data_IF_568589778560
#
_entry.id   IF_568589778560
#
_cell.length_a   1.000
_cell.length_b   1.000
_cell.length_c   1.000
_cell.angle_alpha   90.00
_cell.angle_beta   90.00
_cell.angle_gamma   90.00
#
_symmetry.space_group_name_H-M   'P 1'
#
loop_
_entity.id
_entity.type
_entity.pdbx_description
1 polymer ?
#
# COMPACT_ATOMS: atom_id res chain seq x y z
N UNK A 1 -94.81 40.37 -9.43
CA UNK A 1 -94.13 41.31 -9.32
C UNK A 1 -92.47 41.12 -8.25
N UNK A 2 -91.76 42.06 -8.43
CA UNK A 2 -90.26 42.46 -8.62
C UNK A 2 -89.63 41.71 -7.61
N UNK A 3 -88.70 41.64 -7.60
CA UNK A 3 -87.43 42.19 -7.55
C UNK A 3 -86.18 41.47 -6.89
N UNK A 4 -85.19 40.78 -7.61
CA UNK A 4 -83.56 40.81 -7.83
C UNK A 4 -82.97 41.29 -6.34
N UNK A 5 -82.03 40.24 -6.00
CA UNK A 5 -80.76 40.86 -6.15
C UNK A 5 -79.80 39.46 -5.91
N UNK A 6 -78.38 39.78 -6.40
CA UNK A 6 -77.41 39.17 -6.84
C UNK A 6 -76.34 39.09 -5.24
N UNK A 7 -75.87 38.02 -4.82
CA UNK A 7 -74.66 38.13 -4.29
C UNK A 7 -73.95 36.77 -4.91
N UNK A 8 -72.61 37.50 -5.41
CA UNK A 8 -71.46 36.25 -6.12
C UNK A 8 -70.46 36.35 -4.91
N UNK A 9 -70.57 35.25 -4.62
CA UNK A 9 -69.19 34.37 -3.15
C UNK A 9 -68.45 34.11 -4.14
N UNK A 10 -67.44 34.88 -4.22
CA UNK A 10 -65.90 34.30 -4.68
C UNK A 10 -65.10 33.27 -3.64
N UNK A 11 -64.97 32.71 -4.66
CA UNK A 11 -64.46 31.06 -4.00
C UNK A 11 -62.59 31.43 -4.45
N UNK A 12 -62.07 31.93 -3.34
CA UNK A 12 -60.54 31.93 -3.23
C UNK A 12 -59.95 30.78 -3.08
N UNK A 13 -59.71 30.08 -4.32
CA UNK A 13 -58.90 28.77 -4.40
C UNK A 13 -57.35 29.45 -3.39
N UNK A 14 -57.13 28.33 -2.21
CA UNK A 14 -55.54 28.11 -1.87
C UNK A 14 -54.96 27.34 -3.40
N UNK A 15 -54.09 27.94 -4.40
CA UNK A 15 -52.98 27.02 -4.39
C UNK A 15 -51.92 26.44 -3.47
N UNK A 16 -52.34 25.84 -2.80
CA UNK A 16 -50.78 24.81 -2.34
C UNK A 16 -49.95 24.58 -3.55
N UNK A 17 -48.98 25.25 -3.30
CA UNK A 17 -47.56 25.22 -3.67
C UNK A 17 -46.55 24.35 -2.80
N UNK A 18 -46.92 22.93 -3.22
CA UNK A 18 -46.27 22.03 -2.48
C UNK A 18 -44.85 22.18 -3.70
N UNK A 19 -43.84 22.34 -3.19
CA UNK A 19 -42.35 22.69 -3.24
C UNK A 19 -42.17 21.34 -3.02
N UNK A 20 -41.90 20.66 -4.24
CA UNK A 20 -41.65 19.09 -4.10
C UNK A 20 -39.58 19.54 -3.92
N UNK A 21 -39.11 18.91 -2.53
CA UNK A 21 -38.01 19.47 -2.67
C UNK A 21 -37.39 18.02 -3.46
N UNK A 22 -36.98 18.54 -4.78
CA UNK A 22 -35.76 17.74 -5.16
C UNK A 22 -34.78 17.33 -4.63
N UNK A 23 -34.79 16.12 -4.32
CA UNK A 23 -33.40 15.34 -3.19
C UNK A 23 -32.03 15.27 -4.79
N UNK A 24 -31.50 16.10 -4.15
CA UNK A 24 -30.03 16.41 -5.10
C UNK A 24 -29.74 15.24 -4.68
N UNK A 25 -29.32 14.29 -6.06
CA UNK A 25 -28.42 12.87 -5.78
C UNK A 25 -27.25 13.19 -4.83
N UNK A 26 -27.53 12.64 -3.56
CA UNK A 26 -26.20 12.65 -2.69
C UNK A 26 -25.34 11.62 -3.91
N UNK A 27 -24.38 12.15 -4.37
CA UNK A 27 -22.95 11.85 -5.15
C UNK A 27 -22.31 11.18 -3.96
N UNK A 28 -22.86 9.65 -3.85
CA UNK A 28 -21.25 9.39 -3.57
C UNK A 28 -20.32 8.96 -3.86
N UNK A 29 -19.36 9.83 -3.94
CA UNK A 29 -18.17 9.87 -4.97
C UNK A 29 -17.14 8.50 -4.36
N UNK A 30 -16.87 7.83 -5.28
CA UNK A 30 -16.96 6.04 -4.87
C UNK A 30 -15.48 6.23 -4.35
N UNK A 31 -14.67 6.02 -3.43
CA UNK A 31 -13.44 6.24 -2.02
C UNK A 31 -12.36 6.25 -3.64
N UNK A 32 -11.44 7.28 -3.26
CA UNK A 32 -10.27 7.25 -4.29
C UNK A 32 -9.68 6.10 -4.41
N UNK A 33 -9.08 5.80 -5.37
CA UNK A 33 -8.25 4.08 -5.58
C UNK A 33 -7.20 4.65 -4.63
N UNK A 34 -6.19 4.09 -3.71
CA UNK A 34 -5.16 4.15 -2.79
C UNK A 34 -3.95 2.58 -3.05
N UNK A 35 -3.58 3.06 -3.86
CA UNK A 35 -2.02 1.87 -3.89
C UNK A 35 -1.10 2.21 -2.66
N UNK A 36 -1.16 1.00 -1.67
CA UNK A 36 -0.35 1.21 -0.47
C UNK A 36 0.83 0.90 -0.44
N UNK A 37 1.22 0.41 -2.21
CA UNK A 37 2.83 0.38 -2.00
C UNK A 37 3.32 0.84 -3.81
N UNK A 38 3.21 1.64 -4.08
CA UNK A 38 3.76 2.45 -5.50
C UNK A 38 5.37 2.96 -5.25
N UNK A 39 5.68 3.27 -6.67
CA UNK A 39 6.94 3.82 -6.36
C UNK A 39 6.52 5.30 -7.51
N UNK A 40 7.36 6.10 -7.29
CA UNK A 40 6.94 7.98 -7.80
C UNK A 40 7.76 7.27 -9.47
N UNK A 41 6.72 7.00 -10.77
CA UNK A 41 6.82 7.00 -12.10
C UNK A 41 8.10 8.24 -12.56
N UNK A 42 8.28 8.17 -13.45
CA UNK A 42 9.51 8.94 -14.28
C UNK A 42 8.71 10.26 -15.06
N UNK A 43 7.58 9.44 -15.47
CA UNK A 43 6.27 10.62 -16.00
C UNK A 43 5.11 10.70 -14.87
N UNK A 44 4.75 11.67 -13.91
CA UNK A 44 3.98 11.93 -12.65
C UNK A 44 2.51 11.98 -13.56
N UNK A 45 2.55 12.01 -14.69
CA UNK A 45 0.65 12.49 -15.14
C UNK A 45 0.16 10.70 -15.30
N UNK A 46 1.16 9.75 -15.43
CA UNK A 46 0.66 8.00 -14.72
C UNK A 46 0.25 7.87 -13.80
N UNK A 47 0.34 9.10 -13.06
CA UNK A 47 -0.65 9.10 -11.23
C UNK A 47 -1.58 8.93 -11.74
N UNK A 48 -2.36 10.27 -12.72
CA UNK A 48 -3.37 10.51 -12.96
C UNK A 48 -4.29 9.53 -13.96
N UNK A 49 -3.58 8.68 -14.78
CA UNK A 49 -3.94 7.55 -16.03
C UNK A 49 -4.15 6.65 -14.88
N UNK A 50 -3.37 6.38 -14.20
CA UNK A 50 -3.74 4.92 -12.97
C UNK A 50 -5.04 5.38 -12.35
N UNK A 51 -5.85 6.38 -12.10
CA UNK A 51 -6.79 6.65 -11.78
C UNK A 51 -6.41 6.94 -9.70
N UNK A 52 -5.33 6.75 -9.06
CA UNK A 52 -4.97 7.26 -8.17
C UNK A 52 -5.54 8.45 -7.42
N UNK A 53 -5.96 8.49 -6.15
CA UNK A 53 -6.34 9.50 -5.55
C UNK A 53 -5.52 9.56 -4.22
N UNK A 54 -5.13 8.78 -4.10
CA UNK A 54 -3.68 8.69 -3.09
C UNK A 54 -2.83 7.11 -3.13
N UNK A 55 -1.57 7.59 -2.68
CA UNK A 55 -0.66 6.42 -2.55
C UNK A 55 0.44 6.45 -1.74
N UNK A 56 1.23 5.49 -1.12
CA UNK A 56 1.87 5.82 -0.18
C UNK A 56 2.99 5.01 -0.78
N UNK A 57 4.47 6.14 -1.36
CA UNK A 57 5.58 6.12 -2.42
C UNK A 57 6.50 5.70 -1.57
N UNK A 58 7.53 4.56 -2.17
CA UNK A 58 8.50 4.50 -1.33
C UNK A 58 9.00 5.14 -2.35
N UNK A 59 10.58 5.98 -2.24
CA UNK A 59 11.33 6.82 -2.31
C UNK A 59 12.88 6.17 -1.87
N UNK A 60 12.92 4.68 -1.40
CA UNK A 60 13.98 4.69 -1.24
C UNK A 60 15.27 4.04 -2.06
N UNK A 61 16.33 4.62 -2.03
CA UNK A 61 17.23 4.65 -2.92
C UNK A 61 18.94 3.49 -2.34
N UNK A 62 19.06 3.31 -3.28
CA UNK A 62 20.61 2.45 -2.63
C UNK A 62 21.36 2.89 -3.22
N UNK A 63 22.84 2.93 -2.78
CA UNK A 63 24.13 3.23 -3.15
C UNK A 63 24.86 1.53 -2.87
N UNK A 64 25.67 1.48 -4.54
CA UNK A 64 26.39 0.48 -4.51
C UNK A 64 27.86 1.08 -3.59
N UNK A 65 28.24 0.30 -2.44
CA UNK A 65 29.64 0.26 -2.09
C UNK A 65 30.13 -1.07 -2.60
N UNK A 66 31.85 -0.91 -2.76
CA UNK A 66 32.61 -2.41 -2.94
C UNK A 66 32.75 -2.50 -1.58
N UNK A 67 32.99 -3.63 -0.87
CA UNK A 67 33.70 -4.42 0.44
C UNK A 67 35.44 -4.36 -0.23
N UNK A 68 35.77 -4.88 0.68
CA UNK A 68 37.22 -5.00 0.69
C UNK A 68 37.75 -5.56 -0.47
N UNK A 69 36.63 -7.30 -0.66
CA UNK A 69 36.86 -7.70 -1.66
C UNK A 69 36.43 -7.82 -2.85
N UNK A 70 36.53 -6.25 -3.42
CA UNK A 70 35.84 -5.57 -4.40
C UNK A 70 34.14 -5.75 -4.73
N UNK A 71 33.69 -6.71 -4.09
CA UNK A 71 32.15 -7.67 -3.85
C UNK A 71 31.48 -6.51 -3.59
N UNK A 72 29.99 -6.19 -4.85
CA UNK A 72 29.33 -4.74 -4.73
C UNK A 72 28.22 -5.12 -3.33
N UNK A 73 28.05 -4.25 -2.32
CA UNK A 73 27.04 -3.85 -1.52
C UNK A 73 26.11 -3.40 -1.91
N UNK A 74 24.32 -3.09 -1.67
CA UNK A 74 24.03 -1.68 -1.95
C UNK A 74 23.49 -1.64 -0.47
N UNK A 75 23.71 -0.38 -0.36
CA UNK A 75 23.28 0.55 1.58
C UNK A 75 22.10 1.42 1.35
N UNK A 76 21.05 1.31 1.78
CA UNK A 76 20.45 2.18 1.82
C UNK A 76 20.74 3.34 3.35
N UNK A 77 21.69 4.19 3.24
CA UNK A 77 22.63 5.39 3.97
C UNK A 77 21.59 6.59 4.47
N UNK A 78 22.20 7.36 5.27
CA UNK A 78 21.61 8.35 5.68
C UNK A 78 21.43 9.26 4.74
N UNK A 79 22.99 9.46 3.90
CA UNK A 79 22.96 10.45 3.14
C UNK A 79 22.23 10.23 1.84
N UNK A 80 21.83 9.44 1.38
CA UNK A 80 21.23 8.99 -0.06
C UNK A 80 19.75 8.82 -0.09
N UNK A 81 19.61 8.41 1.60
CA UNK A 81 18.16 8.27 1.78
C UNK A 81 17.71 9.92 1.78
N UNK A 82 18.17 10.65 2.50
CA UNK A 82 17.99 12.08 2.13
C UNK A 82 18.25 12.88 1.17
N UNK A 83 19.03 12.69 0.30
CA UNK A 83 18.93 13.32 -0.72
C UNK A 83 17.60 12.87 -1.53
N UNK A 84 17.26 11.88 -1.24
CA UNK A 84 15.93 10.92 -2.18
C UNK A 84 14.89 11.20 -1.80
N UNK A 85 14.62 11.47 -0.50
CA UNK A 85 13.67 12.76 -0.13
C UNK A 85 13.49 13.80 -0.42
N UNK A 86 15.02 14.62 -0.68
CA UNK A 86 14.70 15.98 -0.93
C UNK A 86 14.39 15.80 -2.68
N UNK A 87 14.72 14.71 -3.28
CA UNK A 87 14.46 14.86 -4.83
C UNK A 87 12.93 14.51 -4.68
N UNK A 88 12.20 13.97 -4.09
CA UNK A 88 10.71 13.25 -4.35
C UNK A 88 9.72 14.52 -4.25
N UNK A 89 9.88 15.10 -3.19
CA UNK A 89 9.82 16.39 -2.59
C UNK A 89 9.53 17.47 -3.31
N UNK A 90 10.89 17.47 -4.07
CA UNK A 90 10.96 18.67 -5.37
C UNK A 90 9.89 18.27 -6.34
N UNK A 91 10.27 17.23 -6.40
CA UNK A 91 9.46 16.33 -7.87
C UNK A 91 7.78 16.81 -8.00
N UNK A 92 7.47 16.23 -6.64
CA UNK A 92 6.10 16.40 -6.27
C UNK A 92 5.36 17.95 -6.37
N UNK A 93 6.28 18.79 -5.76
CA UNK A 93 6.02 20.13 -5.40
C UNK A 93 6.15 21.14 -7.08
N UNK A 94 6.56 20.35 -7.80
CA UNK A 94 6.59 20.87 -9.05
C UNK A 94 5.45 20.27 -10.24
N UNK A 95 4.65 19.22 -9.51
CA UNK A 95 3.55 18.13 -10.18
C UNK A 95 2.31 18.88 -10.00
N UNK A 96 1.36 18.69 -11.26
CA UNK A 96 0.26 18.95 -11.05
C UNK A 96 -0.46 17.92 -10.67
N UNK A 97 -0.37 16.91 -11.02
CA UNK A 97 -0.75 15.38 -11.04
C UNK A 97 -0.54 14.61 -9.73
N UNK A 98 0.15 14.95 -8.54
CA UNK A 98 0.46 14.48 -7.09
C UNK A 98 0.86 15.98 -6.45
N UNK A 99 1.09 15.32 -4.82
CA UNK A 99 1.35 16.16 -3.91
C UNK A 99 1.79 15.61 -2.94
N UNK A 100 2.78 16.07 -1.97
CA UNK A 100 3.14 15.37 -0.78
C UNK A 100 2.17 15.26 0.22
N UNK A 101 1.31 14.14 1.04
CA UNK A 101 0.49 14.40 2.25
C UNK A 101 1.43 14.44 2.78
N UNK A 102 0.67 14.83 4.25
CA UNK A 102 1.27 15.18 5.59
C UNK A 102 0.28 14.13 6.81
N UNK A 103 -0.84 14.41 6.24
CA UNK A 103 -1.97 14.10 6.64
C UNK A 103 -3.26 13.08 6.31
N UNK A 104 -3.93 11.95 6.86
CA UNK A 104 -4.99 11.53 6.21
C UNK A 104 -6.04 12.04 5.73
N UNK A 105 -6.02 13.43 6.44
CA UNK A 105 -7.18 14.78 5.58
C UNK A 105 -6.99 15.11 4.81
N UNK A 106 -5.38 15.16 4.24
CA UNK A 106 -5.12 15.65 2.68
C UNK A 106 -5.35 15.03 1.41
N UNK A 107 -5.89 13.11 1.90
CA UNK A 107 -6.51 12.38 0.68
C UNK A 107 -7.65 13.49 0.25
N UNK A 108 -7.96 14.09 -1.16
CA UNK A 108 -9.06 15.17 -1.98
C UNK A 108 -9.23 15.98 -1.35
N UNK A 109 -7.95 16.74 -0.71
CA UNK A 109 -7.86 18.26 -0.14
C UNK A 109 -7.67 19.20 -1.22
N UNK A 110 -7.22 18.40 -2.39
CA UNK A 110 -6.99 19.57 -3.80
C UNK A 110 -6.90 18.46 -4.90
N UNK A 111 -7.04 18.87 -5.82
CA UNK A 111 -6.35 18.37 -7.50
C UNK A 111 -5.43 17.47 -7.10
N UNK A 112 -5.25 16.32 -8.00
CA UNK A 112 -3.97 15.29 -7.75
C UNK A 112 -4.16 14.06 -6.63
N UNK A 113 -3.55 13.30 -7.13
CA UNK A 113 -3.18 12.67 -5.91
C UNK A 113 -2.06 12.80 -4.87
N UNK A 114 -2.54 12.32 -3.44
CA UNK A 114 -2.29 12.12 -2.24
C UNK A 114 -0.75 11.60 -2.29
N UNK A 115 0.14 12.00 -1.75
CA UNK A 115 0.79 10.82 -1.92
C UNK A 115 1.93 11.05 -0.53
N UNK A 116 1.77 9.53 0.00
CA UNK A 116 2.91 9.59 1.17
C UNK A 116 3.64 8.96 1.44
N UNK A 117 4.86 9.55 1.60
CA UNK A 117 6.46 9.32 1.04
C UNK A 117 6.60 8.27 2.64
N UNK A 118 7.14 7.07 1.70
CA UNK A 118 7.88 5.97 2.78
C UNK A 118 9.06 5.56 2.30
N UNK A 119 10.10 4.91 3.20
CA UNK A 119 11.32 4.12 2.98
C UNK A 119 10.78 2.75 3.18
N UNK A 120 11.07 2.30 2.52
CA UNK A 120 11.58 0.43 2.82
C UNK A 120 12.89 -0.20 3.66
N UNK A 121 12.55 0.92 4.57
CA UNK A 121 13.57 0.37 5.89
C UNK A 121 14.27 0.80 6.52
N UNK A 122 14.51 0.52 7.93
CA UNK A 122 15.35 1.58 8.78
C UNK A 122 16.45 1.81 9.06
N UNK A 123 17.48 1.05 7.85
CA UNK A 123 19.20 1.33 7.77
C UNK A 123 19.25 2.39 7.44
N UNK A 124 18.37 3.25 6.99
CA UNK A 124 18.84 5.02 6.95
C UNK A 124 18.91 5.71 7.78
N UNK A 125 18.22 4.97 9.14
CA UNK A 125 18.47 5.46 10.32
C UNK A 125 19.68 5.30 11.26
N UNK A 126 20.54 4.40 10.89
CA UNK A 126 21.51 3.92 11.25
C UNK A 126 21.33 3.03 12.45
N UNK A 127 21.62 4.18 13.58
CA UNK A 127 22.01 3.88 14.83
C UNK A 127 21.20 5.35 16.05
N UNK A 128 20.72 6.49 15.23
CA UNK A 128 20.84 7.79 15.38
C UNK A 128 19.01 7.86 15.21
N UNK A 129 18.44 7.44 16.37
CA UNK A 129 16.83 7.64 16.37
C UNK A 129 16.58 9.37 15.90
N UNK A 130 17.36 10.28 16.13
CA UNK A 130 17.06 11.73 15.91
C UNK A 130 16.67 11.73 14.51
N UNK A 131 17.37 10.72 13.41
CA UNK A 131 17.06 10.78 11.97
C UNK A 131 15.28 10.56 11.79
N UNK A 132 15.31 9.72 12.86
CA UNK A 132 13.29 9.18 12.10
C UNK A 132 12.72 10.87 12.39
N UNK A 133 13.04 11.12 13.40
CA UNK A 133 12.63 12.87 13.27
C UNK A 133 12.79 14.02 12.08
N UNK A 134 13.86 14.12 11.83
CA UNK A 134 14.73 14.78 10.69
C UNK A 134 13.89 14.34 9.22
N UNK A 135 13.56 13.10 9.36
CA UNK A 135 12.84 12.58 8.12
C UNK A 135 11.70 12.76 7.89
N UNK A 136 10.62 12.57 9.59
CA UNK A 136 9.56 13.28 9.55
C UNK A 136 9.67 14.55 9.50
N UNK A 137 10.08 15.57 9.76
CA UNK A 137 10.20 16.97 9.07
C UNK A 137 10.58 17.37 8.01
N UNK A 138 11.00 16.57 6.75
CA UNK A 138 11.48 16.62 5.75
C UNK A 138 10.18 16.26 4.93
N UNK A 139 9.02 15.24 5.90
CA UNK A 139 7.75 14.71 4.87
C UNK A 139 7.66 13.25 4.78
N UNK A 140 8.47 12.72 5.72
CA UNK A 140 8.07 11.34 5.63
C UNK A 140 7.34 11.08 6.34
N UNK A 141 6.03 9.81 5.46
CA UNK A 141 5.20 9.38 7.10
C UNK A 141 4.91 8.10 7.46
N UNK A 142 5.89 7.28 5.99
CA UNK A 142 5.53 5.57 6.28
C UNK A 142 6.97 5.17 6.57
N UNK A 143 7.28 4.20 7.35
CA UNK A 143 8.44 3.85 7.51
C UNK A 143 8.56 2.23 7.93
N UNK A 144 8.91 1.43 7.21
CA UNK A 144 8.83 0.17 7.18
C UNK A 144 10.20 -0.46 8.26
N UNK A 145 10.49 -1.57 8.61
CA UNK A 145 11.50 -1.85 9.85
C UNK A 145 12.35 -2.80 9.08
N UNK A 146 12.21 -2.96 8.02
CA UNK A 146 13.51 -4.14 7.21
C UNK A 146 12.79 -4.12 5.62
N UNK A 147 13.74 -4.63 5.17
CA UNK A 147 13.82 -4.98 3.44
C UNK A 147 14.86 -6.52 3.00
N UNK A 148 13.66 -7.45 3.59
CA UNK A 148 14.53 -8.62 3.49
C UNK A 148 15.37 -9.44 4.13
N UNK A 149 15.78 -8.56 4.39
CA UNK A 149 17.44 -8.64 5.47
C UNK A 149 16.89 -8.26 6.75
N UNK A 150 17.74 -9.05 8.20
CA UNK A 150 17.88 -7.90 9.27
C UNK A 150 18.83 -6.97 9.28
N UNK A 151 18.32 -5.85 10.17
CA UNK A 151 18.88 -4.79 10.53
C UNK A 151 19.21 -4.37 11.91
N UNK A 152 19.64 -3.41 12.37
CA UNK A 152 19.79 -2.86 14.00
C UNK A 152 18.46 -2.86 14.00
N UNK A 153 17.48 -2.62 13.82
CA UNK A 153 16.17 -2.46 14.39
C UNK A 153 15.29 -3.87 14.68
N UNK A 154 15.27 -4.67 13.68
CA UNK A 154 14.76 -5.68 13.19
C UNK A 154 14.87 -7.11 12.95
N UNK A 155 14.20 -7.94 12.44
CA UNK A 155 14.43 -9.22 12.06
C UNK A 155 13.68 -9.06 10.56
N UNK A 156 14.35 -9.59 9.55
CA UNK A 156 13.92 -9.41 8.12
C UNK A 156 13.60 -11.02 8.18
N UNK A 157 12.23 -10.95 7.12
CA UNK A 157 11.94 -11.88 6.20
C UNK A 157 12.49 -13.36 5.97
N UNK A 158 13.57 -12.99 4.84
CA UNK A 158 14.52 -13.84 4.16
C UNK A 158 15.58 -14.30 5.05
N UNK A 159 15.33 -14.23 6.31
CA UNK A 159 16.74 -14.78 6.86
C UNK A 159 16.55 -15.95 7.08
N UNK A 160 17.82 -17.22 7.49
CA UNK A 160 17.33 -18.12 7.76
C UNK A 160 16.94 -18.79 9.28
N UNK A 161 17.08 -17.54 10.16
CA UNK A 161 16.70 -17.65 11.70
C UNK A 161 15.98 -16.57 12.21
N UNK A 162 14.86 -16.67 12.06
CA UNK A 162 13.96 -15.35 12.42
C UNK A 162 13.92 -14.98 13.74
N UNK A 163 14.79 -13.58 13.23
CA UNK A 163 14.55 -12.83 14.86
C UNK A 163 13.47 -11.40 14.62
N UNK A 164 13.21 -11.09 15.99
CA UNK A 164 12.04 -9.91 15.96
C UNK A 164 12.93 -8.64 15.79
N UNK A 165 11.95 -7.56 16.86
CA UNK A 165 12.23 -6.46 17.14
C UNK A 165 13.68 -5.99 17.89
N UNK A 166 14.55 -5.47 17.71
CA UNK A 166 15.47 -5.30 18.88
C UNK A 166 15.19 -4.37 19.84
N UNK A 167 16.36 -3.81 21.05
CA UNK A 167 15.77 -3.04 21.84
C UNK A 167 15.88 -1.61 20.79
N UNK A 168 16.55 -0.95 19.93
CA UNK A 168 16.89 -0.42 18.90
C UNK A 168 15.45 -0.41 18.14
N UNK A 169 15.06 -1.10 17.94
CA UNK A 169 13.90 -1.18 17.13
C UNK A 169 12.39 -0.96 17.92
N UNK A 170 12.48 -1.69 19.39
CA UNK A 170 11.38 -0.90 20.09
C UNK A 170 11.54 0.21 20.14
N UNK A 171 12.35 1.28 20.57
CA UNK A 171 12.66 2.52 20.82
C UNK A 171 12.39 3.22 19.15
N UNK A 172 12.52 2.53 18.09
CA UNK A 172 12.38 3.38 17.05
C UNK A 172 10.87 3.37 17.04
N UNK A 173 9.77 2.39 17.17
CA UNK A 173 8.61 1.83 16.69
C UNK A 173 7.86 3.19 18.20
N UNK A 174 8.25 3.47 19.39
CA UNK A 174 8.18 4.28 20.05
C UNK A 174 8.08 5.97 20.06
N UNK A 175 9.46 5.91 18.79
CA UNK A 175 9.65 7.25 18.00
C UNK A 175 8.55 7.24 16.88
N UNK A 176 8.43 6.41 15.92
CA UNK A 176 7.06 6.49 14.91
C UNK A 176 6.01 6.94 15.61
N UNK A 177 5.09 5.86 16.79
CA UNK A 177 4.36 6.41 17.46
C UNK A 177 4.12 7.94 17.90
N UNK A 178 5.25 8.61 18.35
CA UNK A 178 5.32 9.54 18.98
C UNK A 178 5.27 10.49 18.01
N UNK A 179 5.68 10.47 17.08
CA UNK A 179 5.45 11.47 15.56
C UNK A 179 4.68 11.19 14.63
N UNK A 180 3.46 10.61 14.91
CA UNK A 180 2.78 9.85 14.27
C UNK A 180 3.27 9.75 12.66
N UNK A 181 3.89 8.88 12.49
CA UNK A 181 5.20 7.66 11.69
C UNK A 181 4.04 6.15 11.48
N UNK A 182 3.27 6.49 10.45
CA UNK A 182 3.00 4.68 10.10
C UNK A 182 3.89 3.89 10.11
N UNK A 183 4.21 2.77 11.26
CA UNK A 183 4.70 1.80 11.33
C UNK A 183 4.56 0.90 10.31
N UNK A 184 5.65 0.39 9.37
CA UNK A 184 5.01 -0.74 8.14
C UNK A 184 6.38 -1.94 8.56
N UNK A 185 4.86 -3.18 8.44
CA UNK A 185 6.02 -4.48 9.11
C UNK A 185 6.22 -5.49 7.69
N UNK A 186 5.70 -4.79 6.50
CA UNK A 186 6.18 -5.72 5.49
C UNK A 186 7.56 -6.05 5.60
N UNK A 187 7.66 -7.23 4.65
CA UNK A 187 9.29 -7.75 4.84
C UNK A 187 9.78 -8.07 5.94
N UNK A 188 9.79 -7.89 7.65
CA UNK A 188 9.68 -8.32 8.49
C UNK A 188 9.55 -9.63 8.87
N UNK A 189 9.89 -10.19 9.68
CA UNK A 189 10.30 -11.57 10.06
C UNK A 189 8.72 -11.67 10.59
N UNK A 190 8.41 -13.03 10.91
CA UNK A 190 7.25 -13.29 11.76
C UNK A 190 7.38 -12.99 13.26
N UNK A 191 8.32 -12.74 13.59
CA UNK A 191 8.45 -12.39 15.08
C UNK A 191 8.63 -10.24 15.04
N UNK A 192 9.55 -10.20 14.09
CA UNK A 192 8.87 -8.58 13.72
C UNK A 192 7.58 -8.29 14.08
N UNK A 193 6.74 -8.68 12.92
CA UNK A 193 5.65 -8.56 12.63
C UNK A 193 4.41 -8.58 13.85
N UNK A 194 4.61 -9.80 14.57
CA UNK A 194 3.95 -9.80 15.92
C UNK A 194 3.98 -9.29 16.83
N UNK A 195 5.41 -8.63 16.86
CA UNK A 195 5.99 -7.75 18.38
C UNK A 195 5.97 -6.55 17.59
N UNK A 196 5.56 -5.66 16.88
CA UNK A 196 5.36 -4.13 16.50
C UNK A 196 4.14 -3.89 16.39
N UNK A 197 3.09 -5.87 16.16
CA UNK A 197 1.51 -5.28 16.52
C UNK A 197 1.33 -5.16 17.48
N UNK A 198 2.10 -6.29 18.63
CA UNK A 198 1.74 -6.06 19.82
C UNK A 198 2.19 -4.80 20.82
N UNK A 199 3.34 -4.07 20.08
CA UNK A 199 3.71 -2.92 21.19
C UNK A 199 3.39 -1.70 20.61
N UNK A 200 3.30 -1.78 19.90
CA UNK A 200 2.85 -0.24 18.65
C UNK A 200 1.32 0.31 19.71
N UNK A 201 1.40 1.56 19.92
CA UNK A 201 0.41 2.02 20.70
C UNK A 201 -0.53 3.25 19.23
N UNK A 202 -0.19 2.78 18.30
CA UNK A 202 -1.17 3.07 17.13
C UNK A 202 -1.52 2.05 15.83
N UNK A 203 -2.03 1.94 15.40
CA UNK A 203 -2.60 0.83 14.16
C UNK A 203 -1.13 1.31 13.64
N UNK A 204 -0.62 0.02 12.76
CA UNK A 204 0.47 -0.32 11.93
C UNK A 204 -0.45 -0.76 10.10
N UNK A 205 0.61 -0.44 9.62
CA UNK A 205 0.75 -1.28 8.56
C UNK A 205 1.36 -2.57 7.96
N UNK A 206 1.02 -3.44 7.32
CA UNK A 206 1.48 -4.68 5.99
C UNK A 206 1.43 -4.03 5.10
N UNK A 207 2.42 -3.17 4.56
CA UNK A 207 1.81 -2.32 3.18
C UNK A 207 1.58 -3.28 2.28
N UNK A 208 2.13 -4.19 2.10
CA UNK A 208 2.25 -4.97 1.15
C UNK A 208 2.45 -6.48 1.52
N UNK A 209 1.89 -7.35 0.59
CA UNK A 209 2.70 -8.55 1.29
C UNK A 209 1.03 -9.70 0.55
N UNK A 210 1.50 -10.91 1.04
CA UNK A 210 -0.03 -11.96 0.39
C UNK A 210 -0.11 -13.13 1.64
N UNK A 211 -0.67 -13.57 1.91
CA UNK A 211 -1.46 -14.85 3.11
C UNK A 211 -0.45 -16.00 2.55
N UNK A 212 0.18 -16.45 3.93
CA UNK A 212 0.71 -17.71 4.00
C UNK A 212 0.16 -18.90 3.90
N UNK A 213 -1.02 -18.67 4.04
CA UNK A 213 -2.25 -19.87 4.37
C UNK A 213 -2.14 -20.49 2.77
N UNK A 214 -2.16 -19.70 1.68
CA UNK A 214 -2.19 -19.90 0.46
C UNK A 214 -1.08 -19.92 -0.22
N UNK A 215 0.00 -19.50 0.26
CA UNK A 215 1.46 -19.52 -0.51
C UNK A 215 2.51 -19.63 0.60
N UNK A 216 2.84 -20.93 1.45
CA UNK A 216 3.65 -21.44 2.21
C UNK A 216 5.46 -20.46 1.99
N UNK A 217 5.24 -18.96 2.22
CA UNK A 217 6.58 -18.49 1.85
C UNK A 217 6.82 -17.28 3.05
N UNK A 218 8.19 -17.26 3.81
CA UNK A 218 8.08 -16.69 4.99
C UNK A 218 7.89 -14.94 4.14
N UNK A 219 7.89 -14.40 3.23
CA UNK A 219 7.45 -13.24 2.61
C UNK A 219 5.81 -13.04 2.86
N UNK A 220 5.34 -14.22 3.41
CA UNK A 220 3.85 -14.10 3.39
C UNK A 220 3.30 -14.14 4.46
N UNK A 221 2.24 -13.31 5.22
CA UNK A 221 2.21 -13.10 6.55
C UNK A 221 1.36 -14.28 6.68
N UNK A 222 1.16 -14.33 8.58
CA UNK A 222 0.48 -15.99 8.54
C UNK A 222 -1.08 -15.39 9.29
N UNK A 223 -1.66 -15.74 9.33
CA UNK A 223 -3.01 -15.61 9.70
C UNK A 223 -3.08 -15.20 11.20
N UNK A 224 -2.21 -15.25 12.22
CA UNK A 224 -2.18 -14.42 13.56
C UNK A 224 -1.92 -13.48 13.62
N UNK A 225 -0.84 -13.18 12.56
CA UNK A 225 -0.64 -11.90 12.15
C UNK A 225 -1.09 -11.04 11.82
N UNK A 226 -2.19 -11.45 10.50
CA UNK A 226 -3.24 -10.62 9.97
C UNK A 226 -4.32 -10.35 10.96
N UNK A 227 -5.15 -11.04 11.50
CA UNK A 227 -5.52 -11.06 12.77
C UNK A 227 -5.23 -9.78 13.85
N UNK A 228 -3.47 -10.06 14.31
CA UNK A 228 -3.22 -9.19 15.23
C UNK A 228 -3.11 -7.66 14.90
N UNK A 229 -2.56 -7.49 13.35
CA UNK A 229 -3.10 -6.51 12.51
C UNK A 229 -4.39 -5.82 12.47
N UNK A 230 -5.24 -6.14 12.18
CA UNK A 230 -6.71 -6.22 12.34
C UNK A 230 -7.43 -5.76 13.23
N UNK A 231 -7.15 -6.67 14.56
CA UNK A 231 -7.55 -5.96 15.69
C UNK A 231 -7.12 -4.31 16.54
N UNK A 232 -6.21 -4.37 16.12
CA UNK A 232 -5.55 -2.83 16.02
C UNK A 232 -6.07 -1.78 15.36
N UNK A 233 -6.88 -2.29 14.13
CA UNK A 233 -7.29 -1.19 12.94
C UNK A 233 -6.29 -1.18 11.73
N UNK A 234 -5.33 -1.84 12.05
CA UNK A 234 -4.46 -1.79 11.22
C UNK A 234 -4.78 -2.37 9.22
N UNK A 235 -4.04 -1.98 8.41
CA UNK A 235 -4.35 -3.10 7.10
C UNK A 235 -3.47 -3.66 6.84
N UNK A 236 -3.76 -5.21 5.85
CA UNK A 236 -2.34 -5.40 5.01
C UNK A 236 -2.88 -5.08 3.50
N UNK A 237 -2.64 -4.59 2.62
CA UNK A 237 -2.07 -4.60 1.03
C UNK A 237 -1.65 -5.54 0.78
N UNK A 238 -2.26 -6.43 -0.36
CA UNK A 238 -2.46 -7.58 -1.15
C UNK A 238 -1.78 -6.56 -2.34
N UNK A 239 -0.61 -7.14 -2.52
CA UNK A 239 0.13 -7.35 -3.91
C UNK A 239 0.14 -7.60 -4.98
N UNK A 240 0.67 -7.43 -5.94
CA UNK A 240 0.28 -8.45 -7.12
C UNK A 240 2.10 -9.37 -7.72
N UNK A 241 2.65 -9.57 -6.91
CA UNK A 241 4.05 -9.43 -7.12
C UNK A 241 3.41 -11.74 -6.93
N UNK A 242 3.22 -12.22 -8.44
CA UNK A 242 2.59 -13.49 -8.80
C UNK A 242 3.25 -14.72 -7.91
N UNK A 243 4.18 -14.94 -7.68
CA UNK A 243 5.22 -16.15 -7.13
C UNK A 243 4.55 -16.06 -5.67
N UNK A 244 4.02 -15.38 -4.82
CA UNK A 244 3.57 -14.97 -3.15
C UNK A 244 2.24 -15.45 -3.02
N UNK A 245 1.50 -14.83 -4.53
CA UNK A 245 0.39 -15.14 -5.11
C UNK A 245 -0.21 -16.76 -5.00
N UNK A 246 0.47 -17.20 -5.71
CA UNK A 246 -0.45 -18.85 -6.59
C UNK A 246 1.21 -19.60 -6.94
N UNK A 247 0.96 -20.97 -6.61
CA UNK A 247 2.17 -21.79 -7.46
C UNK A 247 2.04 -22.12 -8.36
N UNK A 248 0.95 -21.39 -9.32
CA UNK A 248 0.01 -21.89 -10.65
C UNK A 248 1.28 -21.52 -11.95
N UNK A 249 1.71 -22.15 -12.59
CA UNK A 249 2.62 -21.52 -13.96
C UNK A 249 2.04 -20.33 -14.19
N UNK A 250 0.75 -20.00 -14.49
CA UNK A 250 0.21 -18.54 -15.25
C UNK A 250 -0.48 -18.39 -14.01
N UNK A 251 -0.26 -17.19 -13.38
CA UNK A 251 -0.88 -16.73 -12.39
C UNK A 251 -1.99 -15.42 -12.74
N UNK A 252 -3.21 -15.80 -12.31
CA UNK A 252 -4.41 -15.31 -12.72
C UNK A 252 -4.88 -13.90 -11.81
N UNK A 253 -6.28 -12.98 -12.47
CA UNK A 253 -6.16 -12.06 -11.58
C UNK A 253 -7.14 -12.74 -10.63
N UNK A 254 -7.49 -14.24 -10.47
CA UNK A 254 -8.77 -14.84 -9.24
C UNK A 254 -7.67 -15.58 -8.36
N UNK A 255 -6.35 -15.72 -8.68
CA UNK A 255 -5.38 -15.80 -7.55
C UNK A 255 -5.36 -14.62 -6.47
N UNK A 256 -5.13 -13.03 -7.02
CA UNK A 256 -5.14 -12.31 -6.32
C UNK A 256 -6.38 -11.73 -5.73
N UNK A 257 -7.25 -11.97 -6.31
CA UNK A 257 -8.58 -12.24 -5.20
C UNK A 257 -8.94 -13.15 -4.68
N UNK A 258 -7.83 -14.14 -4.21
CA UNK A 258 -8.39 -15.36 -3.20
C UNK A 258 -7.15 -14.88 -2.09
N UNK A 259 -6.73 -14.16 -2.57
CA UNK A 259 -5.91 -13.73 -1.41
C UNK A 259 -6.45 -12.70 -0.77
N UNK A 260 -6.87 -11.39 -1.15
CA UNK A 260 -8.09 -10.56 -0.37
C UNK A 260 -9.07 -11.28 0.19
N UNK A 261 -9.85 -12.60 -0.47
CA UNK A 261 -10.73 -13.01 0.23
C UNK A 261 -10.14 -14.07 1.40
N UNK A 262 -9.11 -14.59 1.23
CA UNK A 262 -8.53 -14.62 2.96
C UNK A 262 -8.21 -13.83 3.84
N UNK A 263 -7.39 -12.54 3.37
CA UNK A 263 -7.58 -11.44 4.84
C UNK A 263 -8.92 -11.34 4.99
N UNK A 264 -9.93 -10.68 4.49
CA UNK A 264 -11.03 -10.36 4.28
C UNK A 264 -11.91 -11.89 5.52
N UNK A 265 -11.61 -13.07 4.96
CA UNK A 265 -11.64 -14.19 5.96
C UNK A 265 -11.38 -14.20 7.80
N UNK A 266 -10.04 -13.71 7.34
CA UNK A 266 -9.22 -13.73 8.68
C UNK A 266 -9.11 -12.48 9.47
N UNK A 267 -9.05 -11.28 9.19
CA UNK A 267 -9.17 -9.42 9.40
C UNK A 267 -10.33 -9.50 9.33
N UNK A 268 -11.41 -9.46 8.59
CA UNK A 268 -12.65 -8.51 8.35
C UNK A 268 -12.60 -7.70 7.20
N UNK A 269 -13.43 -7.39 6.59
CA UNK A 269 -13.36 -6.21 5.51
C UNK A 269 -12.67 -5.48 5.69
N UNK A 270 -12.27 -4.41 6.94
CA UNK A 270 -11.53 -3.36 7.09
C UNK A 270 -10.13 -3.63 7.27
N UNK A 271 -10.05 -5.15 7.14
CA UNK A 271 -8.58 -5.26 7.53
C UNK A 271 -7.49 -5.18 5.91
N UNK A 272 -8.35 -5.63 4.94
CA UNK A 272 -7.67 -5.22 3.55
C UNK A 272 -7.67 -4.44 2.72
N UNK A 273 -6.30 -4.03 2.01
CA UNK A 273 -6.57 -2.84 0.65
C UNK A 273 -5.51 -3.59 -0.08
N UNK A 274 -5.18 -2.84 -0.86
CA UNK A 274 -4.86 -2.94 -2.23
C UNK A 274 -2.89 -2.26 -2.42
N UNK A 275 -2.18 -3.35 -2.49
CA UNK A 275 -0.98 -2.30 -2.92
C UNK A 275 -0.32 -3.40 -4.37
N UNK A 276 0.28 -2.35 -4.81
CA UNK A 276 1.07 -2.55 -6.31
C UNK A 276 2.40 -3.42 -6.35
N UNK A 277 3.11 -3.09 -5.51
CA UNK A 277 4.14 -2.91 -5.32
C UNK A 277 5.21 -3.27 -6.82
N UNK A 278 4.93 -2.88 -7.73
CA UNK A 278 5.65 -2.90 -9.57
C UNK A 278 4.80 -1.55 -9.98
N UNK A 279 5.90 -1.00 -10.84
CA UNK A 279 5.95 0.03 -11.62
C UNK A 279 4.88 0.51 -11.95
N UNK A 280 4.22 1.80 -12.30
CA UNK A 280 3.03 2.19 -12.14
C UNK A 280 2.37 1.72 -13.69
N UNK A 281 3.09 2.17 -14.86
CA UNK A 281 2.83 1.27 -16.25
C UNK A 281 2.78 0.21 -16.73
N UNK A 282 3.48 -0.26 -15.57
CA UNK A 282 3.56 -1.76 -15.82
C UNK A 282 5.18 -1.74 -16.23
N UNK A 283 5.33 -2.90 -16.80
CA UNK A 283 7.21 -3.36 -16.90
C UNK A 283 7.43 -4.80 -18.51
N UNK A 284 6.66 -4.57 -19.35
CA UNK A 284 6.80 -5.78 -19.94
C UNK A 284 8.23 -6.80 -19.99
N UNK A 285 9.24 -6.11 -19.65
CA UNK A 285 10.35 -7.05 -19.89
C UNK A 285 10.59 -7.53 -18.42
N UNK A 286 9.26 -8.25 -17.94
CA UNK A 286 9.84 -9.13 -15.98
C UNK A 286 8.53 -9.55 -16.11
N UNK A 287 7.25 -9.62 -16.78
CA UNK A 287 6.18 -10.29 -16.45
C UNK A 287 6.00 -11.67 -17.10
N UNK A 288 7.11 -12.02 -18.01
CA UNK A 288 7.56 -13.40 -17.95
C UNK A 288 9.01 -13.31 -18.41
N UNK A 289 9.88 -14.63 -17.62
CA UNK A 289 11.30 -14.89 -17.43
C UNK A 289 11.71 -15.11 -18.42
N UNK A 290 11.12 -15.41 -19.76
CA UNK A 290 11.76 -16.12 -20.95
C UNK A 290 11.40 -15.04 -22.46
N UNK A 291 11.99 -13.75 -21.65
CA UNK A 291 11.92 -12.89 -22.50
C UNK A 291 13.48 -12.29 -23.10
N UNK A 292 13.75 -10.64 -23.85
CA UNK A 292 14.75 -10.16 -23.88
C UNK A 292 15.47 -9.35 -23.15
N UNK A 293 14.74 -9.57 -22.12
CA UNK A 293 15.90 -8.89 -20.89
C UNK A 293 16.78 -9.86 -19.92
N UNK A 294 17.81 -10.54 -20.91
CA UNK A 294 18.63 -11.37 -20.37
C UNK A 294 19.56 -11.02 -18.96
N UNK A 295 19.54 -9.52 -18.54
CA UNK A 295 20.18 -9.23 -17.66
C UNK A 295 19.55 -9.43 -16.40
N UNK A 296 18.38 -8.47 -16.81
CA UNK A 296 17.30 -8.37 -15.44
C UNK A 296 16.74 -9.95 -14.72
N UNK A 297 16.64 -10.80 -16.30
CA UNK A 297 15.96 -12.13 -15.91
C UNK A 297 17.01 -13.26 -14.73
N UNK A 298 18.57 -12.94 -15.80
CA UNK A 298 19.32 -13.69 -15.00
C UNK A 298 19.95 -13.42 -13.71
N UNK A 299 19.97 -11.83 -12.99
CA UNK A 299 19.93 -10.77 -11.44
C UNK A 299 18.48 -11.78 -10.81
N UNK A 300 17.71 -11.88 -11.50
CA UNK A 300 16.45 -12.27 -10.93
C UNK A 300 16.75 -14.36 -10.74
N UNK A 301 17.06 -14.66 -11.80
CA UNK A 301 17.40 -16.06 -11.37
C UNK A 301 18.60 -16.38 -10.21
N UNK A 302 19.58 -16.02 -9.90
CA UNK A 302 20.60 -15.91 -9.76
C UNK A 302 20.45 -15.19 -8.21
N UNK A 303 19.22 -14.82 -8.08
CA UNK A 303 18.82 -14.11 -6.30
C UNK A 303 18.32 -15.51 -6.05
N UNK A 304 17.09 -15.74 -6.87
CA UNK A 304 15.88 -17.22 -6.87
C UNK A 304 16.66 -18.17 -6.33
N UNK A 305 17.92 -18.48 -6.96
CA UNK A 305 19.16 -19.68 -6.63
C UNK A 305 19.79 -19.22 -5.70
N UNK A 306 19.96 -17.99 -5.10
CA UNK A 306 21.07 -17.69 -3.83
C UNK A 306 20.31 -18.12 -2.30
N UNK A 307 18.89 -17.92 -2.52
CA UNK A 307 18.06 -17.53 -1.54
C UNK A 307 17.60 -19.31 -1.43
N UNK A 308 17.59 -20.26 -2.57
CA UNK A 308 17.16 -21.62 -2.51
C UNK A 308 18.33 -22.21 -1.60
N UNK A 309 20.13 -22.21 -1.97
CA UNK A 309 21.20 -22.23 -1.29
C UNK A 309 21.30 -22.08 -0.33
N UNK A 310 20.44 -21.00 0.59
CA UNK A 310 20.21 -20.84 1.76
C UNK A 310 19.74 -21.35 2.89
N UNK A 311 18.78 -22.55 2.16
CA UNK A 311 17.61 -22.84 2.49
C UNK A 311 16.29 -22.47 3.23
N UNK A 312 15.75 -21.38 2.37
CA UNK A 312 14.88 -20.21 2.72
C UNK A 312 14.01 -20.91 1.94
N UNK A 313 12.72 -21.09 2.99
CA UNK A 313 11.47 -21.54 2.43
C UNK A 313 11.29 -20.68 1.57
N UNK A 314 10.06 -21.39 -0.02
CA UNK A 314 9.52 -21.24 -0.52
C UNK A 314 10.01 -20.77 -1.87
N UNK A 315 11.79 -21.24 -1.93
CA UNK A 315 12.60 -20.77 -3.13
C UNK A 315 12.77 -22.40 -3.67
N UNK A 316 11.77 -23.32 -3.50
CA UNK A 316 12.26 -24.83 -3.71
C UNK A 316 11.92 -24.75 -5.32
N UNK A 317 10.96 -23.72 -6.03
CA UNK A 317 10.62 -24.06 -7.33
C UNK A 317 11.26 -22.38 -7.73
N UNK A 318 11.38 -22.34 -8.90
CA UNK A 318 11.01 -21.21 -10.01
C UNK A 318 10.03 -20.99 -10.89
N UNK A 319 9.57 -19.56 -10.23
CA UNK A 319 8.18 -19.08 -11.35
C UNK A 319 8.86 -18.50 -12.57
N UNK A 320 7.82 -18.62 -13.65
CA UNK A 320 7.79 -18.16 -15.12
C UNK A 320 7.25 -17.00 -14.90
N UNK A 321 6.50 -16.33 -13.95
CA UNK A 321 6.28 -15.13 -14.31
C UNK A 321 6.50 -14.00 -12.60
N UNK A 322 7.10 -12.80 -12.80
CA UNK A 322 7.11 -12.08 -11.67
C UNK A 322 5.74 -11.42 -11.13
N UNK A 323 4.74 -11.11 -12.01
CA UNK A 323 3.39 -10.21 -11.55
C UNK A 323 2.34 -11.01 -12.78
N UNK A 324 1.40 -10.80 -12.38
CA UNK A 324 -0.13 -11.13 -12.95
C UNK A 324 -0.29 -10.64 -14.17
N UNK A 325 0.01 -11.06 -15.57
CA UNK A 325 0.25 -10.47 -16.41
C UNK A 325 -1.27 -9.71 -16.94
N UNK A 326 -2.13 -10.03 -16.33
CA UNK A 326 -3.60 -8.90 -16.27
C UNK A 326 -3.21 -7.93 -15.58
N UNK A 327 -2.50 -7.90 -14.76
CA UNK A 327 -2.53 -6.48 -13.89
C UNK A 327 -1.09 -5.77 -14.27
N UNK A 328 -0.69 -6.60 -15.09
CA UNK A 328 0.74 -5.42 -15.43
C UNK A 328 0.25 -4.47 -16.26
N UNK A 329 -0.50 -3.25 -15.89
CA UNK A 329 -1.05 -2.05 -16.70
C UNK A 329 -1.63 -1.11 -15.85
N UNK A 330 -1.23 0.07 -16.51
CA UNK A 330 -1.56 1.16 -15.96
C UNK A 330 -3.33 1.68 -15.35
N UNK A 331 -3.97 0.49 -16.11
CA UNK A 331 -5.40 0.60 -15.51
C UNK A 331 -5.87 -0.53 -14.78
N UNK A 332 -4.66 -1.04 -13.84
CA UNK A 332 -4.85 -2.59 -13.07
C UNK A 332 -5.84 -2.16 -11.95
N UNK A 333 -5.53 -0.64 -11.26
CA UNK A 333 -6.79 -0.28 -10.47
C UNK A 333 -8.25 -0.94 -10.54
N UNK A 334 -8.48 -0.12 -11.78
CA UNK A 334 -10.09 -0.43 -12.12
C UNK A 334 -10.62 -1.95 -12.50
N UNK A 335 -9.23 -2.63 -12.56
CA UNK A 335 -9.42 -4.09 -13.18
C UNK A 335 -9.62 -4.98 -11.86
N UNK A 336 -8.95 -4.39 -11.03
CA UNK A 336 -9.17 -5.08 -9.60
C UNK A 336 -10.49 -4.69 -9.16
N UNK A 337 -10.91 -3.97 -8.99
CA UNK A 337 -12.18 -3.06 -8.85
C UNK A 337 -13.28 -4.09 -8.99
N UNK A 338 -13.13 -4.60 -11.03
CA UNK A 338 -13.93 -5.23 -11.52
C UNK A 338 -14.08 -6.61 -11.19
N UNK A 339 -12.95 -7.04 -11.06
CA UNK A 339 -12.54 -8.29 -10.76
C UNK A 339 -13.15 -8.73 -9.17
N UNK A 340 -12.71 -7.82 -8.81
CA UNK A 340 -14.23 -7.64 -6.66
C UNK A 340 -15.33 -7.72 -7.05
N UNK A 341 -15.87 -6.84 -7.66
CA UNK A 341 -17.26 -7.28 -8.42
C UNK A 341 -17.91 -8.24 -9.06
N UNK A 342 -17.54 -8.41 -10.09
CA UNK A 342 -17.27 -10.24 -10.71
C UNK A 342 -17.54 -11.26 -9.63
N UNK A 343 -16.30 -11.06 -7.90
CA UNK A 343 -16.50 -11.86 -7.57
C UNK A 343 -17.27 -12.14 -6.12
N UNK A 344 -18.18 -10.94 -6.53
CA UNK A 344 -19.41 -10.75 -5.80
C UNK A 344 -19.15 -9.88 -4.53
N UNK A 345 -18.26 -9.71 -3.89
CA UNK A 345 -17.83 -8.49 -3.05
C UNK A 345 -18.90 -7.17 -3.68
N UNK A 346 -19.91 -7.01 -2.28
CA UNK A 346 -20.72 -5.44 -2.58
C UNK A 346 -20.32 -4.13 -2.83
N UNK A 347 -20.73 -3.17 -3.28
CA UNK A 347 -20.49 -2.23 -3.65
C UNK A 347 -19.03 -1.61 -2.51
N UNK A 348 -19.77 -1.06 -1.35
CA UNK A 348 -19.09 -0.67 -0.10
C UNK A 348 -17.94 -1.85 0.48
N UNK A 349 -17.99 -3.22 0.08
CA UNK A 349 -16.45 -3.58 0.24
C UNK A 349 -15.42 -3.86 -0.81
N UNK A 350 -16.25 -3.09 -1.92
CA UNK A 350 -14.96 -2.77 -3.29
C UNK A 350 -14.89 -1.99 -2.93
N UNK A 351 -14.79 -0.88 -2.55
CA UNK A 351 -14.90 0.92 -1.99
C UNK A 351 -14.15 0.91 -0.75
N UNK A 352 -14.18 -0.29 0.42
CA UNK A 352 -13.15 -0.56 1.45
C UNK A 352 -11.86 -1.10 0.79
N UNK A 353 -12.10 -1.88 0.48
CA UNK A 353 -10.83 -2.60 -0.60
C UNK A 353 -10.24 -1.32 -1.11
N UNK A 354 -10.64 -0.98 -1.79
CA UNK A 354 -10.13 -0.10 -3.02
C UNK A 354 -9.53 1.05 -2.50
N UNK A 355 -9.50 1.47 -1.34
CA UNK A 355 -8.97 2.58 -0.85
C UNK A 355 -9.44 3.18 0.72
N UNK A 356 -10.82 2.46 1.32
CA UNK A 356 -11.73 3.17 2.12
C UNK A 356 -10.65 2.64 3.07
N UNK A 357 -10.13 2.10 3.26
CA UNK A 357 -9.33 1.32 4.20
C UNK A 357 -8.21 1.38 4.89
N UNK A 358 -7.75 1.93 3.77
CA UNK A 358 -6.37 2.88 3.62
C UNK A 358 -6.89 4.72 4.18
N UNK A 359 -7.24 5.29 3.72
CA UNK A 359 -7.77 6.46 3.76
C UNK A 359 -8.43 6.30 5.33
N UNK A 360 -8.63 5.20 6.00
CA UNK A 360 -9.60 5.20 7.63
C UNK A 360 -7.94 4.97 8.06
N UNK A 361 -7.03 4.21 8.20
CA UNK A 361 -5.60 4.12 8.60
C UNK A 361 -4.90 5.57 8.33
N UNK A 362 -4.94 5.73 7.43
CA UNK A 362 -3.82 7.09 7.34
C UNK A 362 -4.26 8.15 7.97
N UNK A 363 -5.52 7.97 8.17
CA UNK A 363 -6.37 9.50 8.98
C UNK A 363 -6.22 9.14 10.62
N UNK A 364 -6.57 7.86 10.73
CA UNK A 364 -6.46 7.41 12.23
C UNK A 364 -4.74 7.55 12.73
N UNK A 365 -3.91 7.52 11.90
CA UNK A 365 -2.27 7.20 12.67
C UNK A 365 -2.31 8.71 12.02
N UNK A 366 -2.25 9.70 11.05
CA UNK A 366 -1.29 10.43 10.81
C UNK A 366 -2.12 12.16 10.90
N UNK A 367 -3.95 11.88 11.16
CA UNK A 367 -4.44 12.91 11.35
C UNK A 367 -5.43 13.74 10.80
#
# INVERSE_FOLDING_TARGET
>A
MDRYWTRRAALAGMMSLTTAAVARPVRTTAAPFIDSLSFLPDDLADIARAGLGAMIADISEVEEVRDAAGVPRYLRGYRVSEAALTRAVARLAASPHAYVALKGSDIGSRPGCATFLQFQSTEMIERDLSRIARFHAGGLRVLQFTHHNDNPFAGGALQPVQTGLTPLGIDGLAEMNRLRILPDVSHGSDATMREAARRSTTPIALSHGAARAIVNHPRCAPDDVIRAIAERGGVMGVFMMSFWLTRKRVPTVADYVANIRHVVRVGGIDAVGVANDFPMAGQANLVKLDNDNAKGVGEYLAWWRAMRSQGIAGFDWTPEHVVIPALNRIDRMQRIADALRADRFRAREVDAIMGGNWRRLLTNVLG
#
